data_IF_796567013882
#
_entry.id   IF_796567013882
#
_cell.length_a   1.000
_cell.length_b   1.000
_cell.length_c   1.000
_cell.angle_alpha   90.00
_cell.angle_beta   90.00
_cell.angle_gamma   90.00
#
_symmetry.space_group_name_H-M   'P 1'
#
loop_
_entity.id
_entity.type
_entity.pdbx_description
1 polymer ?
#
# COMPACT_ATOMS: atom_id res chain seq x y z
N UNK A 1 -38.33 -2.69 25.25
CA UNK A 1 -37.26 -3.40 24.49
C UNK A 1 -36.28 -2.57 23.21
N UNK A 2 -35.27 -2.00 23.67
CA UNK A 2 -34.64 -1.05 22.89
C UNK A 2 -33.94 -2.15 21.82
N UNK A 3 -34.73 -1.64 20.52
CA UNK A 3 -33.76 -2.25 19.26
C UNK A 3 -32.53 -1.48 19.38
N UNK A 4 -31.43 -1.93 19.88
CA UNK A 4 -30.13 -1.36 19.56
C UNK A 4 -30.29 -2.13 17.79
N UNK A 5 -30.39 -0.45 16.96
CA UNK A 5 -29.63 -0.72 16.08
C UNK A 5 -28.50 -0.77 15.25
N UNK A 6 -27.72 -2.13 15.02
CA UNK A 6 -26.32 -2.32 14.61
C UNK A 6 -25.83 -0.85 14.21
N UNK A 7 -25.10 0.36 14.47
CA UNK A 7 -24.39 0.90 13.62
C UNK A 7 -23.95 0.29 12.72
N UNK A 8 -23.49 0.69 10.96
CA UNK A 8 -22.97 0.05 10.40
C UNK A 8 -21.62 0.36 10.28
N UNK A 9 -21.25 -1.09 10.57
CA UNK A 9 -19.59 -1.79 10.60
C UNK A 9 -18.71 -0.65 9.54
N UNK A 10 -17.67 0.34 9.88
CA UNK A 10 -17.15 1.53 9.39
C UNK A 10 -15.99 0.72 8.48
N UNK A 11 -15.99 1.40 7.13
CA UNK A 11 -15.24 1.02 6.55
C UNK A 11 -13.92 1.42 6.06
N UNK A 12 -13.03 1.14 5.66
CA UNK A 12 -11.60 1.63 5.63
C UNK A 12 -11.12 1.06 4.34
N UNK A 13 -11.20 2.12 3.19
CA UNK A 13 -10.66 1.68 1.86
C UNK A 13 -8.88 2.14 2.12
N UNK A 14 -8.64 1.44 1.51
CA UNK A 14 -6.56 1.14 2.40
C UNK A 14 -5.81 0.85 0.41
N UNK A 15 -5.63 2.30 -0.07
CA UNK A 15 -4.65 2.61 -1.42
C UNK A 15 -3.37 2.75 -1.29
N UNK A 16 -2.92 1.52 -2.40
CA UNK A 16 -1.21 1.07 -1.78
C UNK A 16 -0.87 1.07 -3.28
N UNK A 17 1.06 1.51 -2.92
CA UNK A 17 2.06 0.84 -4.03
C UNK A 17 3.20 0.40 -3.02
N UNK A 18 3.20 -1.12 -3.51
CA UNK A 18 4.57 -1.56 -2.97
C UNK A 18 5.91 -0.93 -2.78
N UNK A 19 5.90 0.30 -4.22
CA UNK A 19 6.86 1.04 -3.95
C UNK A 19 7.58 1.70 -3.08
N UNK A 20 6.67 2.03 -2.08
CA UNK A 20 6.43 3.20 -0.73
C UNK A 20 6.57 2.43 -0.06
N UNK A 21 8.03 3.02 1.00
CA UNK A 21 8.13 2.90 2.31
C UNK A 21 7.53 3.07 2.93
N UNK A 22 6.48 4.36 3.33
CA UNK A 22 5.47 4.45 4.16
C UNK A 22 4.67 3.99 3.89
N UNK A 23 4.48 3.61 2.75
CA UNK A 23 3.01 2.61 2.58
C UNK A 23 3.35 0.89 3.37
N UNK A 24 4.89 0.78 3.48
CA UNK A 24 4.92 -0.47 4.10
C UNK A 24 4.69 -0.38 5.73
N UNK A 25 5.46 0.70 6.05
CA UNK A 25 4.96 1.62 7.90
C UNK A 25 3.50 1.15 7.88
N UNK A 26 3.04 2.19 7.14
CA UNK A 26 1.44 2.05 7.29
C UNK A 26 0.35 0.77 7.41
N UNK A 27 0.76 0.03 6.29
CA UNK A 27 0.20 -1.23 6.08
C UNK A 27 0.68 -2.15 7.59
N UNK A 28 1.76 -2.06 7.91
CA UNK A 28 1.90 -2.72 9.21
C UNK A 28 1.05 -2.28 10.24
N UNK A 29 1.20 -0.87 10.46
CA UNK A 29 0.34 -0.37 12.16
C UNK A 29 -1.04 0.05 11.94
N UNK A 30 -1.95 0.12 10.60
CA UNK A 30 -2.93 -0.35 10.14
C UNK A 30 -3.81 -1.39 10.94
N UNK A 31 -3.13 -2.31 11.05
CA UNK A 31 -3.50 -3.88 11.17
C UNK A 31 -4.24 -3.62 12.82
N UNK A 32 -3.37 -2.89 13.86
CA UNK A 32 -3.89 -2.64 14.98
C UNK A 32 -5.04 -1.96 14.92
N UNK A 33 -5.37 -0.70 13.99
CA UNK A 33 -6.39 -0.22 14.01
C UNK A 33 -7.61 -0.55 13.60
N UNK A 34 -7.50 -1.56 12.90
CA UNK A 34 -8.65 -2.55 12.18
C UNK A 34 -9.25 -3.28 13.13
N UNK A 35 -8.46 -4.09 13.30
CA UNK A 35 -8.55 -5.26 14.93
C UNK A 35 -9.32 -4.39 15.95
N UNK A 36 -8.74 -2.94 16.31
CA UNK A 36 -9.64 -2.45 17.51
C UNK A 36 -10.98 -1.72 17.02
N UNK A 37 -11.05 -1.61 15.74
CA UNK A 37 -12.23 -0.63 15.33
C UNK A 37 -13.32 -1.60 15.18
N UNK A 38 -12.37 -3.02 14.32
CA UNK A 38 -13.92 -4.06 13.62
C UNK A 38 -13.80 -3.73 12.16
N UNK A 39 -13.38 -3.06 11.82
CA UNK A 39 -13.54 -2.09 10.44
C UNK A 39 -13.66 -2.96 9.25
N UNK A 40 -14.04 -2.81 8.37
CA UNK A 40 -14.12 -3.46 7.28
C UNK A 40 -12.79 -3.01 6.04
N UNK A 41 -12.36 -4.01 5.48
CA UNK A 41 -10.98 -3.18 4.82
C UNK A 41 -11.51 -3.06 3.52
N UNK A 42 -11.21 -2.68 2.60
CA UNK A 42 -10.84 -2.75 1.16
C UNK A 42 -9.61 -2.53 0.93
N UNK A 43 -8.49 -3.56 0.69
CA UNK A 43 -7.32 -3.18 0.08
C UNK A 43 -7.18 -2.80 -1.53
N UNK A 44 -6.38 -1.93 -1.73
CA UNK A 44 -6.59 -1.26 -3.35
C UNK A 44 -5.53 -0.96 -3.77
N UNK A 45 -5.09 -2.44 -4.72
CA UNK A 45 -3.45 -1.83 -5.05
C UNK A 45 -3.81 -0.67 -6.56
N UNK A 46 -2.91 0.51 -6.06
CA UNK A 46 -3.04 1.30 -7.38
C UNK A 46 -1.19 2.11 -7.68
N UNK A 47 -1.04 2.77 -8.48
CA UNK A 47 -0.04 3.31 -9.21
C UNK A 47 -0.11 4.48 -8.82
N UNK A 48 1.20 4.60 -7.79
CA UNK A 48 1.55 5.50 -7.10
C UNK A 48 2.22 6.76 -7.72
N UNK A 49 3.22 6.27 -9.12
CA UNK A 49 3.65 6.99 -10.15
C UNK A 49 2.75 7.33 -11.11
N UNK A 50 1.41 6.94 -11.30
CA UNK A 50 0.00 7.56 -12.03
C UNK A 50 -0.33 8.38 -11.41
N UNK A 51 -0.44 8.45 -10.31
CA UNK A 51 -0.82 9.67 -8.81
C UNK A 51 -0.16 10.96 -9.07
N UNK A 52 1.41 10.98 -9.13
CA UNK A 52 2.42 11.49 -9.44
C UNK A 52 2.21 12.27 -10.51
N UNK A 53 2.07 11.88 -11.46
CA UNK A 53 1.88 12.21 -12.74
C UNK A 53 0.52 12.99 -13.34
N UNK A 54 -0.50 12.98 -12.36
CA UNK A 54 -1.37 13.13 -12.46
C UNK A 54 -1.66 14.88 -11.94
N UNK A 55 -1.53 14.52 -10.20
CA UNK A 55 -1.90 15.64 -9.07
C UNK A 55 -0.53 15.91 -9.07
N UNK A 56 0.77 15.58 -8.58
CA UNK A 56 1.70 15.34 -7.80
C UNK A 56 3.23 15.37 -8.72
N UNK A 57 3.59 16.14 -9.20
CA UNK A 57 4.70 16.45 -10.10
C UNK A 57 5.87 16.25 -9.45
N UNK A 58 5.44 17.48 -8.07
CA UNK A 58 6.41 18.08 -7.43
C UNK A 58 7.46 17.14 -6.65
N UNK A 59 6.89 15.66 -6.35
CA UNK A 59 7.92 14.60 -6.09
C UNK A 59 8.94 13.84 -6.66
N UNK A 60 9.08 14.39 -8.00
CA UNK A 60 10.27 14.67 -8.69
C UNK A 60 11.46 15.54 -8.80
N UNK A 61 11.19 16.22 -8.38
CA UNK A 61 11.99 17.67 -7.92
C UNK A 61 12.78 16.90 -6.88
N UNK A 62 12.00 17.20 -5.99
CA UNK A 62 12.47 16.35 -4.70
C UNK A 62 13.52 15.50 -4.92
N UNK A 63 12.93 13.81 -5.51
CA UNK A 63 13.81 12.69 -5.75
C UNK A 63 15.40 13.05 -6.67
N UNK A 64 15.50 14.65 -7.39
CA UNK A 64 16.16 15.27 -8.29
C UNK A 64 17.22 15.77 -7.31
N UNK A 65 16.98 15.87 -6.10
CA UNK A 65 18.11 16.55 -5.39
C UNK A 65 18.08 15.69 -3.67
N UNK A 66 18.86 14.86 -3.82
CA UNK A 66 18.57 13.64 -2.91
C UNK A 66 19.54 14.50 -1.29
N UNK A 67 20.25 15.64 -1.82
CA UNK A 67 20.98 16.21 -0.73
C UNK A 67 20.16 17.46 0.36
N UNK A 68 18.66 17.48 -0.04
CA UNK A 68 17.86 18.22 0.14
C UNK A 68 17.51 18.02 1.97
N UNK A 69 18.16 19.20 2.57
CA UNK A 69 17.38 18.73 4.24
C UNK A 69 16.33 18.24 4.70
N UNK A 70 15.20 18.08 3.52
CA UNK A 70 13.91 17.74 3.71
C UNK A 70 13.74 16.34 3.59
N UNK A 71 14.62 16.04 2.32
CA UNK A 71 14.98 14.67 2.01
C UNK A 71 15.26 13.87 2.73
N UNK A 72 16.75 14.28 3.30
CA UNK A 72 17.50 13.80 4.29
C UNK A 72 16.33 13.67 5.26
N UNK A 73 15.80 14.47 5.94
CA UNK A 73 15.34 14.27 7.33
C UNK A 73 13.90 13.42 7.22
N UNK A 74 13.32 13.39 6.02
CA UNK A 74 12.26 12.12 5.57
C UNK A 74 12.71 10.61 5.77
N UNK A 75 14.22 10.48 5.17
CA UNK A 75 14.60 9.28 5.46
C UNK A 75 14.56 8.70 7.21
N UNK A 76 15.59 9.81 7.81
CA UNK A 76 15.50 9.95 9.06
C UNK A 76 14.44 9.66 9.95
N UNK A 77 13.20 10.00 9.78
CA UNK A 77 11.57 9.83 10.24
C UNK A 77 11.17 8.51 10.15
N UNK A 78 11.35 7.91 8.55
CA UNK A 78 10.83 6.78 8.20
C UNK A 78 11.97 5.58 8.82
N UNK A 79 13.27 5.75 9.20
CA UNK A 79 14.05 4.76 10.19
C UNK A 79 13.22 4.57 11.73
N UNK A 80 13.09 6.22 11.99
CA UNK A 80 12.52 6.29 13.70
C UNK A 80 11.11 5.72 13.37
N UNK A 81 10.23 5.76 12.82
CA UNK A 81 9.14 5.04 12.38
C UNK A 81 9.24 3.76 12.51
N UNK A 82 10.17 2.92 11.51
CA UNK A 82 10.17 1.49 11.45
C UNK A 82 10.29 0.90 13.09
N UNK A 83 11.08 1.47 13.44
CA UNK A 83 12.09 1.67 14.51
C UNK A 83 11.14 1.35 15.70
N UNK A 84 10.44 2.48 15.97
CA UNK A 84 9.48 2.13 17.09
C UNK A 84 8.11 1.22 16.26
N UNK A 85 8.07 0.77 15.55
CA UNK A 85 7.04 -0.12 14.88
C UNK A 85 7.65 -1.46 15.25
N UNK A 86 8.31 -1.87 15.59
CA UNK A 86 9.60 -3.02 15.45
C UNK A 86 9.35 -3.97 13.84
N UNK A 87 9.79 -2.80 13.02
CA UNK A 87 9.13 -3.45 11.60
C UNK A 87 10.88 -3.15 11.03
N UNK A 88 11.47 -4.53 10.33
CA UNK A 88 12.40 -4.32 9.61
C UNK A 88 12.55 -3.45 8.66
N UNK A 89 13.12 -2.35 8.56
CA UNK A 89 13.31 -2.03 7.22
C UNK A 89 14.87 -1.58 6.45
N UNK A 90 15.14 -2.14 5.62
CA UNK A 90 16.20 -2.22 4.71
C UNK A 90 15.94 -0.99 3.53
N UNK A 91 16.11 0.13 3.91
CA UNK A 91 15.98 1.45 2.80
C UNK A 91 17.09 2.31 2.88
N UNK A 92 17.16 3.07 1.84
CA UNK A 92 17.02 2.60 0.48
C UNK A 92 17.54 1.34 0.09
N UNK A 93 17.09 0.45 -0.47
CA UNK A 93 17.52 -0.99 -0.52
C UNK A 93 18.39 -0.94 -2.20
N UNK A 94 19.44 -1.51 -3.08
CA UNK A 94 19.86 -1.64 -3.90
C UNK A 94 19.22 -1.22 -5.02
N UNK A 95 17.75 -1.69 -5.11
CA UNK A 95 16.85 -1.79 -5.82
C UNK A 95 15.90 -0.27 -6.06
N UNK A 96 16.45 0.40 -5.02
CA UNK A 96 15.36 1.93 -4.93
C UNK A 96 15.80 2.64 -5.96
N UNK A 97 15.03 3.44 -6.66
CA UNK A 97 13.82 3.30 -6.97
C UNK A 97 12.84 2.15 -7.96
N UNK A 98 12.23 1.44 -6.88
CA UNK A 98 11.84 0.09 -7.99
C UNK A 98 10.32 0.11 -8.76
N UNK A 99 10.24 -0.32 -10.35
CA UNK A 99 8.87 -0.65 -10.77
C UNK A 99 8.26 -1.47 -10.30
N UNK A 100 7.26 -1.02 -9.60
CA UNK A 100 6.07 -1.77 -8.85
C UNK A 100 4.60 -2.17 -9.78
N UNK A 101 4.79 -1.79 -11.51
CA UNK A 101 3.83 -2.08 -12.08
C UNK A 101 3.72 -3.58 -12.00
N UNK A 102 4.59 -4.60 -11.73
CA UNK A 102 4.37 -5.83 -12.02
C UNK A 102 3.93 -6.84 -10.69
N UNK A 103 4.47 -5.96 -9.78
CA UNK A 103 3.78 -6.39 -8.26
C UNK A 103 2.40 -6.03 -8.48
N UNK A 104 2.11 -4.67 -8.59
CA UNK A 104 0.63 -4.24 -8.82
C UNK A 104 -0.45 -5.25 -9.13
N UNK A 105 0.30 -5.54 -10.31
CA UNK A 105 -1.13 -6.48 -11.30
C UNK A 105 -1.03 -7.63 -10.47
N UNK A 106 -0.08 -8.03 -9.77
CA UNK A 106 0.07 -9.19 -9.30
C UNK A 106 -1.52 -9.35 -8.08
N UNK A 107 -0.97 -8.05 -7.25
CA UNK A 107 -2.04 -7.69 -6.18
C UNK A 107 -3.71 -7.56 -6.94
N UNK A 108 -3.66 -6.75 -8.08
CA UNK A 108 -4.70 -6.42 -8.95
C UNK A 108 -5.42 -7.84 -9.04
N UNK A 109 -4.71 -8.93 -9.50
CA UNK A 109 -5.43 -10.40 -10.03
C UNK A 109 -5.99 -10.95 -8.54
N UNK A 110 -5.79 -10.72 -7.69
CA UNK A 110 -5.83 -11.31 -6.05
C UNK A 110 -6.94 -10.31 -5.40
N UNK A 111 -7.30 -9.34 -6.16
CA UNK A 111 -8.48 -8.31 -5.52
C UNK A 111 -9.61 -9.20 -4.80
N UNK A 112 -10.07 -9.71 -5.71
CA UNK A 112 -11.57 -10.39 -5.78
C UNK A 112 -11.03 -11.38 -4.12
N UNK A 113 -10.34 -11.47 -3.64
CA UNK A 113 -9.81 -12.45 -2.38
C UNK A 113 -9.27 -11.63 -1.52
N UNK A 114 -9.47 -10.82 -0.76
CA UNK A 114 -8.72 -9.43 0.14
C UNK A 114 -8.07 -9.95 1.27
N UNK A 115 -8.31 -11.34 2.05
CA UNK A 115 -7.59 -11.94 3.18
C UNK A 115 -6.15 -12.34 2.09
N UNK A 116 -6.08 -13.34 0.74
CA UNK A 116 -5.13 -13.57 -0.06
C UNK A 116 -4.37 -12.03 -0.36
N UNK A 117 -5.01 -11.33 -0.70
CA UNK A 117 -3.95 -10.36 -1.60
C UNK A 117 -3.62 -9.63 0.08
N UNK A 118 -3.72 -9.02 1.09
CA UNK A 118 -3.40 -9.01 2.18
C UNK A 118 -2.27 -9.72 2.38
N UNK A 119 -2.41 -11.27 2.56
CA UNK A 119 -1.34 -12.02 3.11
C UNK A 119 -0.22 -11.77 1.66
N UNK A 120 -0.65 -11.95 0.46
CA UNK A 120 0.56 -11.40 -0.56
C UNK A 120 1.44 -10.12 -0.48
N UNK A 121 0.54 -9.01 -0.27
CA UNK A 121 0.87 -7.62 0.03
C UNK A 121 2.23 -7.52 1.35
N UNK A 122 1.97 -8.55 2.20
CA UNK A 122 2.58 -8.43 3.53
C UNK A 122 3.91 -8.86 2.80
N UNK A 123 3.71 -10.56 2.29
CA UNK A 123 4.83 -11.07 1.76
C UNK A 123 5.91 -9.75 0.65
N UNK A 124 5.16 -9.08 -0.10
CA UNK A 124 5.89 -8.55 -0.99
C UNK A 124 6.33 -6.68 -0.14
N UNK A 125 5.96 -6.46 0.60
CA UNK A 125 6.78 -5.53 1.32
C UNK A 125 7.87 -6.26 2.05
N UNK A 126 7.54 -7.37 2.72
CA UNK A 126 8.95 -7.85 3.87
C UNK A 126 10.08 -8.17 2.86
N UNK A 127 9.67 -8.81 1.12
CA UNK A 127 10.85 -9.05 0.36
C UNK A 127 11.84 -8.27 0.03
N UNK A 128 10.59 -6.47 -0.22
CA UNK A 128 11.81 -5.82 -0.67
C UNK A 128 11.98 -4.73 0.70
N UNK A 129 11.70 -4.82 1.35
CA UNK A 129 11.68 -3.52 2.67
C UNK A 129 12.51 -4.35 3.32
N UNK A 130 12.34 -5.53 3.88
CA UNK A 130 12.79 -6.40 4.67
C UNK A 130 14.55 -7.42 4.40
N UNK A 131 13.98 -7.84 3.46
CA UNK A 131 14.85 -8.56 3.19
C UNK A 131 15.59 -8.00 1.82
N UNK A 132 15.56 -6.93 1.01
CA UNK A 132 16.00 -6.15 -0.09
C UNK A 132 15.89 -7.27 -1.32
N UNK A 133 15.01 -7.77 -1.19
CA UNK A 133 14.70 -8.37 -2.85
C UNK A 133 14.14 -7.61 -4.09
N UNK A 134 14.44 -7.90 -5.34
CA UNK A 134 13.66 -7.21 -6.37
C UNK A 134 12.58 -7.76 -6.85
N UNK A 135 11.45 -6.65 -6.19
CA UNK A 135 10.13 -7.18 -6.63
C UNK A 135 9.82 -6.10 -7.78
N UNK A 136 10.73 -5.87 -8.97
CA UNK A 136 10.47 -5.75 -10.04
C UNK A 136 10.72 -7.09 -10.93
N UNK A 137 11.22 -7.90 -10.21
CA UNK A 137 11.75 -9.40 -11.21
C UNK A 137 10.71 -10.08 -10.92
N UNK A 138 10.28 -11.04 -12.12
CA UNK A 138 9.10 -12.13 -11.89
C UNK A 138 9.53 -13.12 -11.21
N UNK A 139 10.71 -14.03 -11.06
CA UNK A 139 11.25 -14.76 -10.40
C UNK A 139 11.17 -14.41 -8.81
N UNK A 140 11.47 -13.58 -8.46
CA UNK A 140 11.14 -12.56 -7.05
C UNK A 140 9.69 -13.43 -6.64
N UNK A 141 9.17 -12.67 -7.29
CA UNK A 141 7.77 -12.33 -7.28
C UNK A 141 6.82 -13.48 -7.62
N UNK A 142 7.63 -14.44 -7.80
CA UNK A 142 6.62 -15.78 -8.55
C UNK A 142 7.44 -16.41 -6.77
N UNK A 143 8.00 -16.63 -6.25
CA UNK A 143 9.32 -16.76 -5.11
C UNK A 143 7.99 -16.13 -3.90
N UNK A 144 8.06 -14.90 -3.95
CA UNK A 144 7.11 -14.38 -3.00
C UNK A 144 5.27 -15.37 -3.08
N UNK A 145 5.18 -15.41 -4.13
CA UNK A 145 3.37 -16.06 -3.76
C UNK A 145 3.71 -17.24 -3.70
N UNK A 146 4.72 -18.07 -4.11
CA UNK A 146 5.25 -19.47 -3.49
C UNK A 146 5.38 -19.44 -2.05
N UNK A 147 6.14 -18.86 -1.15
CA UNK A 147 5.93 -18.55 0.22
C UNK A 147 4.79 -18.57 0.73
N UNK A 148 3.59 -18.34 0.38
CA UNK A 148 2.06 -17.53 1.28
C UNK A 148 1.36 -19.14 0.28
N UNK A 149 2.18 -20.03 -0.53
CA UNK A 149 1.02 -21.55 -0.68
C UNK A 149 0.41 -21.14 -2.47
N UNK A 150 0.69 -19.94 -3.01
CA UNK A 150 -0.10 -19.44 -3.47
C UNK A 150 1.05 -20.41 -5.57
N UNK A 151 0.55 -20.56 -6.34
CA UNK A 151 0.63 -20.57 -7.57
C UNK A 151 1.33 -19.22 -8.09
N UNK A 152 2.81 -19.39 -8.15
CA UNK A 152 3.54 -18.21 -8.75
C UNK A 152 3.49 -17.62 -9.98
N UNK A 153 3.79 -19.04 -11.19
CA UNK A 153 3.78 -19.40 -12.44
C UNK A 153 2.13 -18.66 -12.61
N UNK A 154 1.50 -19.63 -12.41
CA UNK A 154 -0.09 -18.85 -12.76
C UNK A 154 -0.40 -17.19 -12.12
N UNK A 155 -0.30 -16.71 -11.58
CA UNK A 155 -0.43 -15.41 -11.17
C UNK A 155 0.27 -14.48 -11.78
N UNK A 156 1.40 -15.09 -12.12
CA UNK A 156 2.09 -13.79 -13.00
C UNK A 156 1.70 -13.76 -14.69
N UNK A 157 0.99 -15.12 -15.05
CA UNK A 157 0.13 -15.27 -16.14
C UNK A 157 -0.71 -14.50 -16.28
N UNK A 158 -1.78 -14.05 -15.10
CA UNK A 158 -3.08 -13.56 -15.05
C UNK A 158 -2.30 -11.92 -14.88
N UNK A 159 -1.33 -11.67 -14.28
CA UNK A 159 -0.71 -10.10 -14.18
C UNK A 159 -0.70 -9.23 -16.01
N UNK A 160 -0.20 -10.12 -16.67
CA UNK A 160 -0.40 -9.26 -17.80
C UNK A 160 -1.55 -9.73 -18.71
N UNK A 161 -2.91 -9.87 -17.83
CA UNK A 161 -3.96 -10.36 -18.89
C UNK A 161 -4.22 -8.72 -18.88
N UNK A 162 -5.16 -8.63 -20.08
CA UNK A 162 -5.55 -7.44 -20.49
C UNK A 162 -6.46 -6.50 -19.24
N UNK A 163 -7.46 -7.35 -18.59
CA UNK A 163 -8.54 -7.34 -17.64
C UNK A 163 -7.65 -6.48 -16.52
N UNK A 164 -6.70 -7.24 -16.03
CA UNK A 164 -5.83 -6.75 -14.67
C UNK A 164 -5.19 -5.77 -14.74
N UNK A 165 -4.61 -5.92 -16.16
CA UNK A 165 -4.15 -4.15 -16.25
C UNK A 165 -5.29 -2.60 -16.26
N UNK A 166 -6.12 -3.19 -17.16
CA UNK A 166 -7.39 -2.37 -16.79
C UNK A 166 -7.59 -2.00 -15.32
N UNK A 167 -7.33 -3.30 -14.19
CA UNK A 167 -8.19 -3.12 -13.18
C UNK A 167 -7.18 -1.68 -12.11
N UNK A 168 -5.78 -2.43 -12.86
CA UNK A 168 -5.20 -1.45 -12.08
C UNK A 168 -4.67 -0.04 -12.81
N UNK A 169 -4.97 0.06 -13.62
CA UNK A 169 -5.68 1.65 -14.21
C UNK A 169 -7.12 1.97 -13.78
N UNK A 170 -7.84 1.53 -13.41
CA UNK A 170 -9.13 1.61 -13.10
C UNK A 170 -9.68 2.25 -11.29
N UNK A 171 -8.03 1.09 -10.51
CA UNK A 171 -8.03 1.84 -9.53
C UNK A 171 -7.02 2.93 -8.73
N UNK A 172 -6.19 3.25 -10.11
CA UNK A 172 -5.61 4.39 -10.20
C UNK A 172 -6.29 5.89 -9.79
N UNK A 173 -7.34 5.52 -11.56
CA UNK A 173 -7.69 7.18 -11.44
C UNK A 173 -8.95 6.83 -10.40
N UNK A 174 -9.63 5.58 -9.89
CA UNK A 174 -10.38 5.87 -8.67
C UNK A 174 -9.77 6.68 -7.12
N UNK A 175 -8.26 6.50 -7.40
CA UNK A 175 -7.64 6.60 -5.80
C UNK A 175 -7.49 8.31 -6.51
N UNK A 176 -7.38 8.89 -7.73
CA UNK A 176 -7.09 10.37 -8.13
C UNK A 176 -8.56 10.96 -8.11
N UNK A 177 -9.61 10.74 -8.29
CA UNK A 177 -10.83 10.93 -8.16
C UNK A 177 -11.17 11.04 -7.39
N UNK A 178 -11.04 10.65 -6.05
CA UNK A 178 -11.22 10.62 -4.95
C UNK A 178 -10.03 11.39 -3.96
N UNK A 179 -9.07 11.95 -4.42
CA UNK A 179 -8.60 12.99 -4.25
C UNK A 179 -6.90 12.76 -3.79
N UNK A 180 -6.60 11.59 -3.69
CA UNK A 180 -5.34 10.77 -3.59
C UNK A 180 -3.79 11.53 -4.19
N UNK A 181 -2.99 11.61 -3.92
CA UNK A 181 -2.07 12.40 -4.27
C UNK A 181 -0.61 11.59 -4.12
N UNK A 182 -1.13 10.43 -2.89
CA UNK A 182 0.68 9.79 -2.67
C UNK A 182 -0.08 8.29 -2.38
N UNK A 183 1.11 7.90 -1.63
CA UNK A 183 0.51 6.21 -0.90
C UNK A 183 1.28 6.48 0.09
N UNK A 184 0.83 5.60 1.44
CA UNK A 184 -0.79 4.96 1.50
C UNK A 184 -1.51 6.43 1.36
N UNK A 185 -3.06 6.06 0.67
CA UNK A 185 -4.12 7.20 0.61
C UNK A 185 -5.25 6.03 1.49
N UNK A 186 -6.06 6.76 2.78
CA UNK A 186 -7.06 6.25 3.03
C UNK A 186 -8.22 6.85 3.14
N UNK A 187 -8.90 6.44 3.21
CA UNK A 187 -10.36 6.69 3.00
C UNK A 187 -11.80 5.61 3.51
N UNK A 188 -11.94 6.75 5.39
CA UNK A 188 -13.16 6.01 6.01
C UNK A 188 -14.47 6.35 5.31
N UNK A 189 -15.30 5.45 4.99
CA UNK A 189 -16.66 5.91 4.69
C UNK A 189 -16.93 6.09 4.22
N UNK A 190 -15.99 6.18 2.31
CA UNK A 190 -16.36 6.90 1.44
C UNK A 190 -16.20 8.69 0.95
N UNK A 191 -15.25 8.89 2.46
CA UNK A 191 -15.77 10.00 2.68
C UNK A 191 -14.51 10.80 3.38
N UNK A 192 -14.09 10.36 3.99
CA UNK A 192 -12.94 11.46 5.04
C UNK A 192 -11.77 10.63 4.09
N UNK A 193 -10.26 11.41 3.62
CA UNK A 193 -9.30 11.07 3.24
C UNK A 193 -8.51 11.55 4.19
N UNK A 194 -7.37 10.20 4.16
CA UNK A 194 -6.40 10.68 4.88
C UNK A 194 -4.99 9.95 4.37
N UNK A 195 -3.69 10.31 4.80
CA UNK A 195 -2.48 10.49 3.48
C UNK A 195 -1.17 9.96 5.03
N UNK A 196 -0.82 9.26 4.98
CA UNK A 196 0.12 8.85 5.54
C UNK A 196 0.26 7.82 6.79
N UNK A 197 0.83 7.59 7.33
CA UNK A 197 1.39 6.59 8.45
C UNK A 197 1.05 7.27 9.39
N UNK A 198 1.31 8.72 9.47
CA UNK A 198 1.37 9.51 10.88
C UNK A 198 -0.19 10.17 11.39
N UNK A 199 -0.95 9.71 9.87
CA UNK A 199 -2.32 9.84 10.25
C UNK A 199 -3.37 8.64 10.50
N UNK A 200 -2.74 7.56 10.70
CA UNK A 200 -3.63 6.41 11.71
C UNK A 200 -4.45 6.83 12.66
N UNK A 201 -4.04 7.49 13.87
CA UNK A 201 -4.62 7.91 15.01
C UNK A 201 -5.77 8.64 14.61
N UNK A 202 -5.84 9.43 13.20
CA UNK A 202 -7.07 10.28 12.77
C UNK A 202 -8.27 8.95 12.58
N UNK A 203 -7.46 8.33 11.58
CA UNK A 203 -7.83 7.01 10.80
C UNK A 203 -8.88 6.09 12.25
N UNK A 204 -8.41 6.10 13.56
CA UNK A 204 -8.58 5.45 14.11
C UNK A 204 -10.01 5.84 14.65
N UNK A 205 -9.76 6.90 15.14
CA UNK A 205 -10.92 8.23 15.38
C UNK A 205 -11.82 7.75 14.83
N UNK A 206 -11.58 8.05 13.12
CA UNK A 206 -12.72 8.03 12.56
C UNK A 206 -13.37 6.92 12.08
N UNK A 207 -13.18 5.86 12.23
CA UNK A 207 -13.26 4.13 12.48
C UNK A 207 -14.36 4.08 13.66
N UNK A 208 -14.22 4.42 14.72
CA UNK A 208 -14.63 4.42 16.02
C UNK A 208 -15.76 5.22 15.80
N UNK A 209 -16.03 5.46 15.18
CA UNK A 209 -17.32 7.02 15.57
C UNK A 209 -17.39 8.26 16.15
#
# INVERSE_FOLDING_TARGET
MLIFEDSPVAQLTFFYDLSSPWTYLAFNNVQEVIAETQATVSWRPFLVGGVFNAVNQSVYAARANPIDPKVIHNFTWLHEWARLANLPLDFPTEHHPVKSVLPMRMCCALEHDQEVLKAFTKAAFDAYFADGRNIDDPLVMADVAKSIGLDGEALLSRAVEPAIKDRLRANTEEAISKGAYGSPTMIVDDAQLYFGNDQLPLVRQALAG
#
